data_IF_728050545241
#
_entry.id   IF_728050545241
#
_cell.length_a   1.000
_cell.length_b   1.000
_cell.length_c   1.000
_cell.angle_alpha   90.00
_cell.angle_beta   90.00
_cell.angle_gamma   90.00
#
_symmetry.space_group_name_H-M   'P 1'
#
loop_
_entity.id
_entity.type
_entity.pdbx_description
1 polymer ?
#
# COMPACT_ATOMS: atom_id res chain seq x y z
N UNK A 1 -26.49 -5.62 5.19
CA UNK A 1 -25.90 -5.37 6.34
C UNK A 1 -25.56 -3.77 7.21
N UNK A 2 -25.75 -3.32 8.15
CA UNK A 2 -25.67 -2.43 8.40
C UNK A 2 -24.43 -2.07 9.10
N UNK A 3 -23.56 -0.62 8.23
CA UNK A 3 -22.56 -0.74 8.37
C UNK A 3 -22.36 -0.40 10.52
N UNK A 4 -20.95 -0.70 10.59
CA UNK A 4 -20.60 -0.53 12.19
C UNK A 4 -20.16 0.47 12.23
N UNK A 5 -21.07 1.33 12.94
CA UNK A 5 -20.89 3.24 12.88
C UNK A 5 -20.90 3.63 14.37
N UNK A 6 -20.29 2.83 15.18
CA UNK A 6 -19.84 3.77 16.53
C UNK A 6 -18.42 4.26 16.40
N UNK A 7 -18.56 5.88 16.90
CA UNK A 7 -17.54 6.95 16.30
C UNK A 7 -16.77 6.38 18.27
N UNK A 8 -15.13 6.59 17.58
CA UNK A 8 -14.41 6.73 18.51
C UNK A 8 -13.30 7.64 18.43
N UNK A 9 -12.89 8.67 19.66
CA UNK A 9 -12.31 9.59 19.58
C UNK A 9 -10.78 9.78 20.58
N UNK A 10 -9.89 9.87 20.07
CA UNK A 10 -8.67 9.87 20.57
C UNK A 10 -8.06 11.05 20.94
N UNK A 11 -7.53 11.69 21.97
CA UNK A 11 -6.52 12.38 22.30
C UNK A 11 -5.19 12.19 22.01
N UNK A 12 -4.67 12.62 21.32
CA UNK A 12 -3.47 12.71 21.04
C UNK A 12 -2.65 14.84 21.10
N UNK A 13 -1.10 14.58 20.99
CA UNK A 13 -0.34 15.26 21.20
C UNK A 13 -0.08 15.70 19.29
N UNK A 14 0.35 16.99 19.35
CA UNK A 14 0.44 17.01 17.65
C UNK A 14 1.28 16.25 17.14
N UNK A 15 2.40 15.67 18.23
CA UNK A 15 3.72 15.16 17.25
C UNK A 15 2.90 13.95 17.38
N UNK A 16 2.23 13.08 17.99
CA UNK A 16 1.90 12.01 18.06
C UNK A 16 0.55 11.71 16.75
N UNK A 17 -0.15 13.03 16.28
CA UNK A 17 -1.31 12.87 15.56
C UNK A 17 -0.57 12.75 14.06
N UNK A 18 0.81 13.18 14.05
CA UNK A 18 1.86 13.59 13.01
C UNK A 18 2.45 12.28 12.78
N UNK A 19 2.73 11.61 13.68
CA UNK A 19 3.49 10.21 13.80
C UNK A 19 2.24 9.00 12.82
N UNK A 20 0.72 9.17 13.71
CA UNK A 20 0.04 8.56 13.75
C UNK A 20 -0.06 8.44 11.70
N UNK A 21 -0.63 9.83 11.42
CA UNK A 21 -0.63 10.06 10.12
C UNK A 21 0.45 9.68 8.81
N UNK A 22 1.45 9.63 9.81
CA UNK A 22 2.52 8.80 8.73
C UNK A 22 2.91 7.44 8.88
N UNK A 23 2.58 6.68 9.72
CA UNK A 23 2.52 5.58 9.97
C UNK A 23 0.62 4.92 8.83
N UNK A 24 0.20 5.77 9.10
CA UNK A 24 -1.16 5.20 8.60
C UNK A 24 -0.88 4.97 6.44
N UNK A 25 -0.57 6.59 6.35
CA UNK A 25 0.46 6.72 4.79
C UNK A 25 1.05 5.61 4.11
N UNK A 26 2.32 5.24 5.30
CA UNK A 26 3.14 4.09 5.13
C UNK A 26 2.67 3.01 5.09
N UNK A 27 1.61 2.41 5.55
CA UNK A 27 0.86 1.66 5.24
C UNK A 27 -0.21 1.47 4.29
N UNK A 28 -0.61 2.62 3.32
CA UNK A 28 -1.81 2.78 1.95
C UNK A 28 -2.66 2.83 2.63
N UNK A 29 -3.33 2.99 4.24
CA UNK A 29 -4.65 3.37 4.65
C UNK A 29 -4.71 4.43 5.55
N UNK A 30 -6.36 4.60 5.38
CA UNK A 30 -6.54 6.01 6.36
C UNK A 30 -6.20 5.96 7.18
N UNK A 31 -6.23 6.84 8.19
CA UNK A 31 -6.06 7.04 9.95
C UNK A 31 -6.80 6.22 10.62
N UNK A 32 -8.50 5.83 10.24
CA UNK A 32 -9.23 5.51 11.17
C UNK A 32 -8.89 4.19 10.66
N UNK A 33 -8.66 3.70 9.54
CA UNK A 33 -8.44 2.27 9.22
C UNK A 33 -7.45 1.72 9.78
N UNK A 34 -6.30 2.41 9.79
CA UNK A 34 -4.86 2.17 10.59
C UNK A 34 -4.83 1.82 11.62
N UNK A 35 -5.70 2.96 12.65
CA UNK A 35 -5.81 2.48 13.91
C UNK A 35 -7.01 1.34 14.47
N UNK A 36 -7.49 1.07 14.07
CA UNK A 36 -8.62 0.05 13.88
C UNK A 36 -7.85 -1.52 13.30
N UNK A 37 -7.25 -1.53 12.12
CA UNK A 37 -6.21 -2.18 12.49
C UNK A 37 -5.41 -2.54 13.57
N UNK A 38 -4.86 -1.68 13.85
CA UNK A 38 -3.87 -1.91 15.07
C UNK A 38 -4.33 -2.35 16.45
N UNK A 39 -5.65 -1.68 16.39
CA UNK A 39 -6.08 -2.17 17.80
C UNK A 39 -7.30 -3.37 17.65
N UNK A 40 -7.25 -4.34 17.24
CA UNK A 40 -7.39 -5.37 16.81
C UNK A 40 -6.82 -6.62 16.42
N UNK A 41 -5.75 -5.79 16.69
CA UNK A 41 -3.92 -6.81 16.47
C UNK A 41 -4.17 -7.27 15.22
N UNK A 42 -4.90 -6.36 14.43
CA UNK A 42 -4.91 -7.08 12.27
C UNK A 42 -3.64 -6.66 12.17
N UNK A 43 -2.91 -7.38 10.88
CA UNK A 43 -2.00 -6.83 10.16
C UNK A 43 -2.16 -5.99 8.96
N UNK A 44 -1.86 -4.69 9.20
CA UNK A 44 -1.89 -3.76 8.50
C UNK A 44 -0.65 -4.08 7.37
N UNK A 45 -0.02 -4.97 7.39
CA UNK A 45 0.69 -5.48 6.50
C UNK A 45 -0.03 -6.07 5.18
N UNK A 46 -1.20 -7.06 5.42
CA UNK A 46 -1.90 -7.40 4.77
C UNK A 46 -2.82 -6.69 4.10
N UNK A 47 -3.32 -5.51 4.58
CA UNK A 47 -4.36 -4.79 3.59
C UNK A 47 -3.29 -3.62 3.02
N UNK A 48 -2.15 -3.20 3.42
CA UNK A 48 -0.54 -2.71 2.22
C UNK A 48 -0.64 -2.87 1.52
N UNK A 49 -0.62 -4.48 0.87
CA UNK A 49 -0.37 -5.45 0.21
C UNK A 49 -1.68 -5.57 -0.85
N UNK A 50 -3.03 -5.90 -0.25
CA UNK A 50 -4.25 -5.99 -1.08
C UNK A 50 -4.15 -4.20 -1.73
N UNK A 51 -4.18 -2.92 -1.22
CA UNK A 51 -4.35 -1.49 -1.45
C UNK A 51 -3.46 -1.64 -2.84
N UNK A 52 -2.35 -2.37 -2.44
CA UNK A 52 -1.00 -2.21 -3.84
C UNK A 52 -1.66 -2.95 -4.84
N UNK A 53 -1.95 -4.30 -4.77
CA UNK A 53 -2.31 -4.87 -6.10
C UNK A 53 -3.44 -4.76 -6.18
N UNK A 54 -4.47 -3.91 -6.01
CA UNK A 54 -5.44 -2.67 -6.44
C UNK A 54 -5.22 -1.85 -7.52
N UNK A 55 -3.78 -1.40 -6.79
CA UNK A 55 -3.67 0.00 -7.80
C UNK A 55 -2.45 -0.29 -8.72
N UNK A 56 -1.90 -1.90 -8.34
CA UNK A 56 -1.27 -2.09 -9.57
C UNK A 56 -2.25 -2.72 -10.68
N UNK A 57 -3.14 -2.99 -10.26
CA UNK A 57 -4.05 -4.29 -11.35
C UNK A 57 -4.59 -3.09 -12.31
N UNK A 58 -5.02 -1.82 -11.62
CA UNK A 58 -5.70 -0.84 -11.94
C UNK A 58 -4.38 -0.06 -13.76
N UNK A 59 -3.55 0.11 -12.78
CA UNK A 59 -2.47 0.83 -13.73
C UNK A 59 -1.96 0.06 -14.75
N UNK A 60 -2.03 -1.36 -14.96
CA UNK A 60 -1.84 -2.47 -15.78
C UNK A 60 -3.17 -2.10 -16.73
N UNK A 61 -4.32 -1.93 -16.17
CA UNK A 61 -5.31 -1.80 -17.21
C UNK A 61 -5.57 -0.59 -17.88
N UNK A 62 -4.94 0.29 -17.16
CA UNK A 62 -4.27 1.93 -18.13
C UNK A 62 -3.31 1.46 -18.74
N UNK A 63 -2.69 0.86 -18.67
CA UNK A 63 -1.32 0.48 -19.67
C UNK A 63 -1.56 -0.25 -21.03
N UNK A 64 -2.56 -1.23 -20.88
CA UNK A 64 -3.31 -2.12 -21.81
C UNK A 64 -4.03 -0.87 -22.51
N UNK A 65 -4.77 -0.36 -22.10
CA UNK A 65 -5.69 0.48 -22.78
C UNK A 65 -4.86 1.48 -23.47
N UNK A 66 -3.63 2.61 -23.03
CA UNK A 66 -3.30 3.50 -23.63
C UNK A 66 -2.60 2.50 -24.75
N UNK A 67 -2.01 1.25 -24.69
CA UNK A 67 -0.80 0.16 -25.72
C UNK A 67 -2.01 0.12 -26.96
N UNK A 68 -3.41 -0.14 -26.42
CA UNK A 68 -4.08 -0.74 -27.72
C UNK A 68 -4.70 0.15 -28.71
N UNK A 69 -4.36 1.87 -28.05
CA UNK A 69 -4.65 2.84 -28.94
C UNK A 69 -3.60 3.20 -29.52
N UNK A 70 -2.61 2.82 -29.56
CA UNK A 70 -1.49 3.05 -30.03
C UNK A 70 -0.75 4.67 -29.37
N UNK A 71 -1.17 5.03 -28.60
CA UNK A 71 -0.94 5.69 -27.08
C UNK A 71 0.65 5.90 -26.84
N UNK A 72 1.07 4.25 -27.28
CA UNK A 72 2.80 4.15 -26.09
C UNK A 72 3.15 3.59 -27.49
N UNK A 73 4.60 4.14 -27.66
CA UNK A 73 6.24 3.60 -28.17
C UNK A 73 5.65 1.65 -27.68
N UNK A 74 6.43 1.41 -29.18
CA UNK A 74 6.44 0.32 -29.01
C UNK A 74 7.16 -1.06 -27.76
N UNK A 75 8.02 -0.30 -27.42
CA UNK A 75 8.68 -0.66 -26.12
C UNK A 75 8.28 -0.34 -24.75
N UNK A 76 7.38 0.91 -24.55
CA UNK A 76 6.72 1.03 -23.37
C UNK A 76 6.02 0.08 -22.37
N UNK A 77 5.33 -0.94 -23.00
CA UNK A 77 5.00 -2.02 -21.89
C UNK A 77 6.10 -2.84 -21.48
N UNK A 78 7.06 -2.98 -22.63
CA UNK A 78 7.77 -4.22 -22.31
C UNK A 78 8.40 -3.35 -20.74
N UNK A 79 9.37 -2.34 -20.68
CA UNK A 79 9.59 -1.25 -20.07
C UNK A 79 8.99 -1.34 -18.60
N UNK A 80 7.58 -1.21 -18.93
CA UNK A 80 6.70 -0.64 -17.81
C UNK A 80 6.84 -2.26 -16.80
N UNK A 81 6.71 -3.06 -17.62
CA UNK A 81 6.86 -4.61 -16.52
C UNK A 81 7.90 -5.55 -16.32
N UNK A 82 9.19 -4.90 -17.05
CA UNK A 82 10.29 -4.59 -15.80
C UNK A 82 10.81 -3.35 -15.22
N UNK A 83 10.20 -2.68 -14.72
CA UNK A 83 10.34 -1.56 -13.97
C UNK A 83 9.38 -2.05 -12.77
N UNK A 84 8.22 -2.71 -13.09
CA UNK A 84 7.58 -3.13 -12.08
C UNK A 84 7.73 -4.68 -11.44
N UNK A 85 8.89 -5.22 -12.11
CA UNK A 85 9.33 -6.70 -11.98
C UNK A 85 10.26 -6.01 -10.80
N UNK A 86 11.26 -5.25 -11.26
CA UNK A 86 12.03 -4.27 -10.50
C UNK A 86 12.05 -3.76 -9.19
N UNK A 87 10.54 -3.35 -9.12
CA UNK A 87 10.05 -2.56 -8.14
C UNK A 87 9.44 -3.60 -6.95
N UNK A 88 8.92 -4.67 -7.35
CA UNK A 88 8.66 -5.97 -6.58
C UNK A 88 9.47 -6.55 -6.17
N UNK A 89 10.49 -6.70 -6.61
CA UNK A 89 11.25 -7.51 -6.24
C UNK A 89 12.56 -6.47 -4.60
N UNK A 90 12.38 -5.50 -5.32
CA UNK A 90 13.17 -4.25 -3.81
C UNK A 90 12.12 -4.43 -2.98
N UNK A 91 10.88 -4.24 -3.08
CA UNK A 91 10.43 -4.72 -1.68
C UNK A 91 10.42 -5.66 -1.05
N UNK A 92 10.28 -6.79 -2.02
CA UNK A 92 10.32 -8.15 -1.26
C UNK A 92 11.74 -8.41 -0.57
N UNK A 93 13.13 -7.65 -1.34
CA UNK A 93 14.07 -7.57 -0.37
C UNK A 93 14.20 -6.72 0.99
N UNK A 94 13.50 -5.72 0.68
CA UNK A 94 13.46 -4.66 1.53
C UNK A 94 12.30 -5.34 3.14
N UNK A 95 11.71 -6.13 2.92
CA UNK A 95 10.93 -6.97 3.99
C UNK A 95 11.37 -8.08 4.55
N UNK A 96 12.56 -8.71 3.35
CA UNK A 96 12.95 -10.15 3.82
C UNK A 96 14.27 -9.45 4.82
N UNK A 97 15.02 -8.39 4.47
CA UNK A 97 15.85 -7.26 5.21
C UNK A 97 15.19 -7.04 6.76
N UNK A 98 14.45 -6.30 7.12
CA UNK A 98 13.47 -5.77 7.86
C UNK A 98 12.70 -6.97 8.62
N UNK A 99 12.97 -8.83 8.20
CA UNK A 99 12.40 -9.53 8.86
C UNK A 99 14.03 -10.11 9.36
N UNK A 100 15.08 -9.98 9.10
CA UNK A 100 16.36 -10.66 9.68
C UNK A 100 16.27 -9.93 10.75
N UNK A 101 16.68 -8.40 11.13
CA UNK A 101 17.01 -6.89 11.58
C UNK A 101 15.88 -7.41 13.14
N UNK A 102 14.88 -8.04 13.13
CA UNK A 102 13.96 -8.64 14.29
C UNK A 102 14.17 -9.74 14.76
N UNK A 103 15.06 -10.26 15.07
CA UNK A 103 15.49 -11.12 15.81
C UNK A 103 15.59 -10.75 17.88
N UNK A 104 14.92 -11.08 18.29
CA UNK A 104 15.50 -10.91 19.87
C UNK A 104 16.89 -11.42 20.06
#
# INVERSE_FOLDING_TARGET
MRERTTHLTLRATPAEAALIRHLANAALLTTSAYLRTMALRGDARVARLQTLHAELRRQGGLLKHLAAQGQLGRSAPEQALADWRAAVRRVCEEMDHARQGHRP
#
